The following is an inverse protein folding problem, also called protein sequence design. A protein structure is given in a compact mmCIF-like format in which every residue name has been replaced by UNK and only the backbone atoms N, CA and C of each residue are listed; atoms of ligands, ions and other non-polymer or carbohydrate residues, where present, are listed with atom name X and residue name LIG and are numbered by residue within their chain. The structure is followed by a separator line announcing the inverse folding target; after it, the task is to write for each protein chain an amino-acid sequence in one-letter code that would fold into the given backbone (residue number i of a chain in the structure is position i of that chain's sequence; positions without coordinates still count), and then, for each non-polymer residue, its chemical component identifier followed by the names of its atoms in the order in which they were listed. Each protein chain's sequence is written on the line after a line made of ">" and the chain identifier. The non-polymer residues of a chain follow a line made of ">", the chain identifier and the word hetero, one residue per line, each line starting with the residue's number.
data_IF_769613868966
#
_entry.id   IF_769613868966
#
_cell.length_a   1.000
_cell.length_b   1.000
_cell.length_c   1.000
_cell.angle_alpha   90.00
_cell.angle_beta   90.00
_cell.angle_gamma   90.00
#
_symmetry.space_group_name_H-M   'P 1'
#
loop_
_entity.id
_entity.type
_entity.pdbx_description
1 polymer ?
#
# COMPACT_ATOMS: atom_id res chain seq x y z
N UNK A 1 -15.39 23.95 -36.50
CA UNK A 1 -14.41 24.62 -35.29
C UNK A 1 -14.77 24.88 -34.32
N UNK A 2 -16.80 24.89 -34.14
CA UNK A 2 -17.38 24.99 -32.88
C UNK A 2 -17.09 23.74 -31.62
N UNK A 3 -16.81 22.78 -31.88
CA UNK A 3 -16.38 21.42 -31.06
C UNK A 3 -15.26 21.12 -30.77
N UNK A 4 -14.31 21.60 -31.58
CA UNK A 4 -12.97 21.73 -31.01
C UNK A 4 -12.62 22.04 -29.68
N UNK A 5 -13.37 22.97 -29.19
CA UNK A 5 -12.72 23.35 -27.89
C UNK A 5 -13.35 22.12 -26.89
N UNK A 6 -14.45 21.64 -27.04
CA UNK A 6 -15.16 20.30 -25.88
C UNK A 6 -14.21 19.52 -25.87
N UNK A 7 -13.97 19.21 -26.94
CA UNK A 7 -12.65 17.51 -27.21
C UNK A 7 -11.12 17.97 -26.44
N UNK A 8 -10.65 19.19 -26.73
CA UNK A 8 -9.55 19.52 -26.19
C UNK A 8 -10.05 19.52 -24.26
N UNK A 9 -10.64 20.00 -23.77
CA UNK A 9 -11.02 20.14 -22.46
C UNK A 9 -11.46 18.61 -21.90
N UNK A 10 -12.04 17.52 -22.61
CA UNK A 10 -12.29 16.28 -22.33
C UNK A 10 -11.22 15.89 -22.11
N UNK A 11 -9.93 15.68 -22.90
CA UNK A 11 -8.67 15.08 -23.33
C UNK A 11 -7.82 15.64 -22.08
N UNK A 12 -8.16 16.72 -21.73
CA UNK A 12 -7.08 16.96 -20.27
C UNK A 12 -7.74 16.50 -18.95
N UNK A 13 -9.18 16.76 -19.10
CA UNK A 13 -9.45 15.78 -17.96
C UNK A 13 -9.27 14.10 -17.61
N UNK A 14 -8.97 13.90 -18.36
CA UNK A 14 -8.58 12.00 -18.69
C UNK A 14 -7.15 11.99 -18.24
N UNK A 15 -6.21 13.08 -18.51
CA UNK A 15 -4.63 12.81 -18.34
C UNK A 15 -4.53 13.28 -16.89
N UNK A 16 -5.29 14.17 -16.53
CA UNK A 16 -4.91 13.97 -14.53
C UNK A 16 -5.52 12.89 -13.81
N UNK A 17 -6.28 11.69 -14.40
CA UNK A 17 -6.66 10.74 -13.30
C UNK A 17 -5.86 9.28 -13.16
N UNK A 18 -4.64 9.65 -14.47
CA UNK A 18 -3.82 8.78 -14.46
C UNK A 18 -2.63 9.22 -12.75
N UNK A 19 -3.07 8.73 -11.65
CA UNK A 19 -2.51 8.52 -10.61
C UNK A 19 -1.36 7.29 -10.59
N UNK A 20 -0.18 7.40 -10.69
CA UNK A 20 0.57 5.97 -10.20
C UNK A 20 0.11 5.46 -9.36
N UNK A 21 -0.28 4.20 -9.21
CA UNK A 21 -0.88 3.89 -7.93
C UNK A 21 1.02 3.65 -7.13
N UNK A 22 1.10 4.42 -6.24
CA UNK A 22 2.22 4.05 -6.29
C UNK A 22 2.61 2.69 -4.66
N UNK A 23 3.00 2.16 -5.27
CA UNK A 23 3.24 1.38 -4.09
C UNK A 23 4.57 1.63 -3.86
N UNK A 24 4.66 2.38 -2.69
CA UNK A 24 5.69 2.45 -2.04
C UNK A 24 5.72 1.05 -1.16
N UNK A 25 6.81 0.49 -1.93
CA UNK A 25 7.36 -0.46 -1.02
C UNK A 25 8.45 -0.02 0.00
N UNK A 26 7.75 0.53 1.13
CA UNK A 26 8.22 1.45 2.30
C UNK A 26 9.45 0.49 2.52
N UNK A 27 10.71 1.15 2.24
CA UNK A 27 11.87 0.09 2.71
C UNK A 27 11.72 0.11 4.14
N UNK A 28 11.51 -1.46 5.16
CA UNK A 28 11.42 -1.67 5.74
C UNK A 28 12.64 -1.00 7.01
N UNK A 29 11.72 -0.32 7.86
CA UNK A 29 13.44 -0.20 9.15
C UNK A 29 14.27 -0.92 9.37
N UNK A 30 15.54 -1.05 9.35
CA UNK A 30 16.11 -1.65 9.78
C UNK A 30 15.76 -2.77 11.47
N UNK A 31 15.13 -1.89 12.33
CA UNK A 31 14.70 -2.09 13.81
C UNK A 31 13.22 -3.25 13.50
N UNK A 32 12.27 -3.04 12.29
CA UNK A 32 11.10 -3.63 12.21
C UNK A 32 11.31 -4.92 11.95
N UNK A 33 11.31 -5.69 13.01
CA UNK A 33 11.83 -7.46 13.28
C UNK A 33 10.20 -7.90 13.07
N UNK A 34 9.26 -8.91 12.84
CA UNK A 34 8.67 -9.71 13.42
C UNK A 34 9.52 -11.36 12.58
N UNK A 35 8.39 -12.15 13.67
CA UNK A 35 9.10 -13.41 13.41
C UNK A 35 8.05 -14.27 13.77
N UNK A 36 7.16 -15.06 13.00
CA UNK A 36 5.88 -15.93 12.80
C UNK A 36 6.46 -17.50 12.94
N UNK A 37 5.38 -18.67 12.95
CA UNK A 37 5.21 -20.02 12.29
C UNK A 37 4.85 -19.98 10.91
N UNK A 38 5.13 -19.01 9.90
CA UNK A 38 4.38 -19.01 8.84
C UNK A 38 4.89 -17.63 7.99
N UNK A 39 5.34 -17.83 7.16
CA UNK A 39 5.68 -16.52 5.89
C UNK A 39 4.92 -15.57 5.84
N UNK A 40 3.83 -15.76 5.21
CA UNK A 40 2.84 -15.09 5.24
C UNK A 40 2.52 -13.91 6.69
N UNK A 41 2.33 -14.77 7.75
CA UNK A 41 1.88 -14.13 8.85
C UNK A 41 3.20 -13.11 9.00
N UNK A 42 4.31 -13.54 8.94
CA UNK A 42 5.61 -12.58 9.20
C UNK A 42 5.52 -11.28 8.08
N UNK A 43 5.01 -11.53 7.05
CA UNK A 43 4.92 -10.34 5.94
C UNK A 43 3.92 -9.46 6.47
N UNK A 44 2.64 -9.96 6.76
CA UNK A 44 1.65 -8.99 7.71
C UNK A 44 2.17 -8.38 8.37
N UNK A 45 2.38 -8.91 9.31
CA UNK A 45 3.90 -8.07 10.45
C UNK A 45 4.45 -6.91 9.86
N UNK A 46 5.47 -7.43 8.97
CA UNK A 46 6.24 -6.46 8.39
C UNK A 46 5.27 -5.27 7.76
N UNK A 47 4.39 -5.66 6.91
CA UNK A 47 3.44 -4.71 6.58
C UNK A 47 2.72 -3.85 7.39
N UNK A 48 2.43 -4.14 8.57
CA UNK A 48 2.04 -2.99 9.47
C UNK A 48 3.13 -2.50 10.05
N UNK A 49 4.39 -3.03 10.47
CA UNK A 49 5.78 -1.87 11.01
C UNK A 49 6.04 -0.77 9.70
N UNK A 50 6.08 -1.88 8.46
CA UNK A 50 6.35 -0.63 7.65
C UNK A 50 5.47 0.73 7.25
N UNK A 51 4.09 0.36 7.84
CA UNK A 51 3.61 1.62 7.48
C UNK A 51 3.34 2.31 8.76
N UNK A 52 4.38 1.66 9.76
CA UNK A 52 4.78 2.96 10.58
C UNK A 52 3.25 2.53 12.30
N UNK A 53 2.98 1.33 11.72
CA UNK A 53 1.71 0.40 13.17
C UNK A 53 2.94 0.34 14.17
N UNK A 54 2.70 0.51 15.11
CA UNK A 54 3.87 -0.57 16.48
C UNK A 54 3.21 -2.05 16.64
N UNK A 55 4.33 -2.31 17.28
CA UNK A 55 4.32 -3.89 17.80
C UNK A 55 3.40 -4.71 18.21
N UNK A 56 2.50 -4.19 18.92
CA UNK A 56 1.41 -5.06 19.18
C UNK A 56 0.12 -4.81 18.24
N UNK A 57 0.15 -3.43 17.39
CA UNK A 57 -0.92 -3.92 15.82
C UNK A 57 -0.37 -5.14 14.93
N UNK A 58 1.11 -4.90 14.80
CA UNK A 58 1.30 -5.90 13.80
C UNK A 58 1.90 -7.18 14.87
N UNK A 59 1.70 -7.49 15.87
CA UNK A 59 0.77 -8.73 16.79
C UNK A 59 -0.68 -9.30 16.25
N UNK A 60 -1.40 -8.61 16.34
CA UNK A 60 -2.53 -8.84 16.28
C UNK A 60 -2.53 -8.74 14.50
N UNK A 61 -2.53 -8.28 13.91
CA UNK A 61 -2.75 -8.47 12.23
C UNK A 61 -1.64 -10.26 11.85
N UNK A 62 -0.60 -10.11 12.54
CA UNK A 62 -0.14 -11.78 12.50
C UNK A 62 -1.16 -13.07 12.88
N UNK A 63 -1.41 -12.68 14.50
CA UNK A 63 -2.43 -13.81 14.73
C UNK A 63 -3.41 -13.92 13.98
N UNK A 64 -4.00 -12.96 13.36
CA UNK A 64 -5.04 -13.39 12.39
C UNK A 64 -4.66 -13.69 11.19
N UNK A 65 -3.07 -13.44 10.38
CA UNK A 65 -2.98 -14.07 9.16
C UNK A 65 -2.45 -15.54 9.63
N UNK A 66 -2.18 -15.81 10.92
CA UNK A 66 -2.08 -17.21 11.08
C UNK A 66 -2.75 -18.43 11.61
N UNK A 67 -4.36 -17.27 11.70
CA UNK A 67 -5.27 -17.98 11.96
C UNK A 67 -6.25 -18.59 10.45
N UNK A 68 -5.84 -18.25 9.41
CA UNK A 68 -6.50 -18.73 8.01
C UNK A 68 -5.40 -19.51 7.52
#
# INVERSE_FOLDING_TARGET
>A
MKFLAPVIALSFIAAAGCQPALTVKTPLPSNAVAATAHPVATEVARDVLGRGGNAAAAAVAAGFALAV
#
